data_IF_996167367614
#
_entry.id   IF_996167367614
#
_cell.length_a   1.000
_cell.length_b   1.000
_cell.length_c   1.000
_cell.angle_alpha   90.00
_cell.angle_beta   90.00
_cell.angle_gamma   90.00
#
_symmetry.space_group_name_H-M   'P 1'
#
loop_
_entity.id
_entity.type
_entity.pdbx_description
1 polymer ?
#
# COMPACT_ATOMS: atom_id res chain seq x y z
N UNK A 1 -9.01 -5.07 4.72
CA UNK A 1 -10.59 -6.23 5.62
C UNK A 1 -9.58 -7.47 5.86
N UNK A 2 -10.38 -7.24 6.95
CA UNK A 2 -9.22 -8.68 8.01
C UNK A 2 -8.52 -8.17 9.09
N UNK A 3 -7.83 -7.36 9.46
CA UNK A 3 -6.93 -6.43 10.29
C UNK A 3 -8.13 -5.87 11.05
N UNK A 4 -8.98 -5.33 10.49
CA UNK A 4 -10.55 -4.40 10.95
C UNK A 4 -11.68 -4.93 10.96
N UNK A 5 -13.09 -4.67 11.26
CA UNK A 5 -14.05 -5.52 11.35
C UNK A 5 -14.84 -4.93 9.37
N UNK A 6 -15.68 -5.45 9.63
CA UNK A 6 -16.27 -5.39 8.08
C UNK A 6 -17.06 -3.91 8.03
N UNK A 7 -17.42 -3.81 8.83
CA UNK A 7 -18.67 -2.59 9.62
C UNK A 7 -17.73 -1.28 9.39
N UNK A 8 -16.32 -1.13 10.33
CA UNK A 8 -15.21 -0.18 10.06
C UNK A 8 -14.97 -0.17 8.47
N UNK A 9 -14.50 -1.20 8.00
CA UNK A 9 -13.88 -0.91 6.43
C UNK A 9 -14.98 -0.61 5.62
N UNK A 10 -16.33 -0.54 5.91
CA UNK A 10 -16.96 -0.43 4.56
C UNK A 10 -17.33 1.27 4.90
N UNK A 11 -17.45 1.34 6.47
CA UNK A 11 -18.15 2.85 6.91
C UNK A 11 -16.45 4.10 6.40
N UNK A 12 -15.19 3.43 6.29
CA UNK A 12 -14.42 4.26 5.69
C UNK A 12 -14.11 4.20 4.31
N UNK A 13 -14.76 3.12 3.68
CA UNK A 13 -14.82 3.64 1.96
C UNK A 13 -15.90 4.13 1.67
N UNK A 14 -17.26 4.21 2.40
CA UNK A 14 -18.19 5.62 2.17
C UNK A 14 -17.42 6.28 2.29
N UNK A 15 -17.22 6.87 3.59
CA UNK A 15 -17.03 8.09 4.20
C UNK A 15 -15.87 8.66 2.82
N UNK A 16 -14.90 8.23 2.54
CA UNK A 16 -14.05 8.35 1.32
C UNK A 16 -14.20 8.78 0.43
N UNK A 17 -15.56 7.98 -0.52
CA UNK A 17 -16.19 8.31 -1.86
C UNK A 17 -16.89 9.19 -1.83
N UNK A 18 -18.16 9.72 -0.53
CA UNK A 18 -18.54 10.54 -0.65
C UNK A 18 -17.63 12.06 -0.64
N UNK A 19 -16.23 11.69 0.15
CA UNK A 19 -15.68 13.13 0.47
C UNK A 19 -14.77 13.55 -1.09
N UNK A 20 -14.87 12.29 -1.76
CA UNK A 20 -14.28 12.32 -3.08
C UNK A 20 -12.43 12.22 -2.81
N UNK A 21 -12.48 11.41 -1.81
CA UNK A 21 -10.84 10.67 -1.57
C UNK A 21 -11.01 9.02 -1.87
N UNK A 22 -10.10 8.89 -1.40
CA UNK A 22 -9.78 7.28 -1.62
C UNK A 22 -9.45 6.81 -0.41
N UNK A 23 -10.46 5.07 -0.68
CA UNK A 23 -9.77 4.22 0.70
C UNK A 23 -8.89 2.99 0.26
N UNK A 24 -8.33 2.77 1.00
CA UNK A 24 -7.03 1.27 0.65
C UNK A 24 -8.36 0.05 0.88
N UNK A 25 -7.65 -1.06 0.27
CA UNK A 25 -8.89 -2.48 0.70
C UNK A 25 -7.58 -3.35 1.67
N UNK A 26 -6.63 -2.81 1.89
CA UNK A 26 -5.60 -3.60 2.18
C UNK A 26 -5.24 -4.88 1.64
N UNK A 27 -4.33 -5.67 2.12
CA UNK A 27 -3.85 -6.79 1.06
C UNK A 27 -4.51 -7.89 1.18
N UNK A 28 -5.78 -7.79 1.90
CA UNK A 28 -7.04 -9.15 1.92
C UNK A 28 -7.78 -9.40 0.98
N UNK A 29 -7.69 -8.79 -0.16
CA UNK A 29 -8.84 -8.43 -1.28
C UNK A 29 -9.80 -7.54 -0.70
N UNK A 30 -11.15 -8.22 -1.35
CA UNK A 30 -12.61 -7.07 -1.02
C UNK A 30 -13.76 -8.01 -1.29
N UNK A 31 -14.85 -8.24 -0.84
CA UNK A 31 -15.88 -8.75 -1.22
C UNK A 31 -16.32 -8.71 -2.65
N UNK A 32 -16.60 -9.67 -3.39
CA UNK A 32 -17.68 -8.88 -5.08
C UNK A 32 -18.27 -8.21 -4.63
N UNK A 33 -19.68 -8.37 -3.85
CA UNK A 33 -20.58 -7.46 -3.28
C UNK A 33 -20.66 -6.01 -3.21
N UNK A 34 -19.51 -5.54 -2.60
CA UNK A 34 -18.55 -4.51 -2.77
C UNK A 34 -18.32 -3.40 -3.83
N UNK A 35 -18.24 -4.47 -4.76
CA UNK A 35 -16.97 -3.94 -6.25
C UNK A 35 -18.15 -3.15 -7.03
N UNK A 36 -17.78 -2.21 -7.55
CA UNK A 36 -18.70 -0.98 -8.41
C UNK A 36 -19.53 -0.36 -7.17
N UNK A 37 -19.54 -0.47 -6.00
CA UNK A 37 -20.74 0.13 -5.40
C UNK A 37 -20.32 0.81 -4.44
N UNK A 38 -21.31 1.94 -3.40
CA UNK A 38 -20.18 3.32 -3.07
C UNK A 38 -19.43 2.85 -1.54
N UNK A 39 -19.46 1.22 -1.55
CA UNK A 39 -19.00 0.49 -0.54
C UNK A 39 -17.21 -0.07 -0.83
N UNK A 40 -17.13 0.49 -2.44
CA UNK A 40 -15.70 -0.22 -2.96
C UNK A 40 -14.97 0.82 -2.47
N UNK A 41 -13.43 0.01 -1.99
CA UNK A 41 -12.17 0.52 -1.70
C UNK A 41 -11.84 0.82 -3.11
N UNK A 42 -11.42 2.34 -3.67
CA UNK A 42 -11.23 3.07 -4.66
C UNK A 42 -9.26 2.85 -4.95
N UNK A 43 -8.51 2.60 -3.78
CA UNK A 43 -7.46 1.84 -4.04
C UNK A 43 -7.57 0.29 -3.63
N UNK A 44 -7.17 -0.50 -4.87
CA UNK A 44 -6.62 -2.26 -4.61
C UNK A 44 -5.70 -2.52 -4.32
N UNK A 45 -4.98 -3.10 -2.98
CA UNK A 45 -3.74 -2.97 -2.90
C UNK A 45 -3.16 -4.57 -3.37
N UNK A 46 -1.58 -4.64 -3.54
CA UNK A 46 -1.58 -6.18 -4.59
C UNK A 46 -0.02 -6.27 -3.53
N UNK A 47 -0.13 -7.15 -2.53
CA UNK A 47 0.81 -7.49 -1.74
C UNK A 47 1.77 -8.71 -2.54
N UNK A 48 2.61 -9.50 -1.84
CA UNK A 48 3.70 -10.14 -2.05
C UNK A 48 2.63 -11.36 -2.19
N UNK A 49 1.14 -11.80 -1.12
CA UNK A 49 0.60 -13.46 -1.11
C UNK A 49 0.06 -13.26 -1.94
N UNK A 50 -0.58 -12.13 -2.55
CA UNK A 50 -1.80 -12.08 -3.95
C UNK A 50 -2.90 -12.04 -3.21
N UNK A 51 -3.49 -12.42 -1.70
CA UNK A 51 -4.60 -12.72 -1.07
C UNK A 51 -5.77 -11.79 -1.92
N UNK A 52 -6.65 -12.36 -2.39
CA UNK A 52 -7.72 -12.26 -2.76
C UNK A 52 -7.78 -11.22 -3.99
N UNK A 53 -6.34 -11.01 -4.89
CA UNK A 53 -6.28 -10.72 -5.83
C UNK A 53 -6.85 -11.09 -7.36
N UNK A 54 -8.04 -10.74 -7.72
CA UNK A 54 -8.89 -11.26 -8.67
C UNK A 54 -9.10 -10.37 -10.01
N UNK A 55 -9.17 -10.62 -11.00
CA UNK A 55 -9.51 -9.87 -12.70
C UNK A 55 -10.47 -8.94 -11.91
N UNK A 56 -11.77 -9.16 -11.56
CA UNK A 56 -12.61 -8.28 -10.75
C UNK A 56 -12.08 -7.01 -9.64
N UNK A 57 -11.51 -7.86 -8.83
CA UNK A 57 -10.90 -6.86 -7.71
C UNK A 57 -10.00 -5.63 -8.57
N UNK A 58 -9.53 -6.11 -9.33
CA UNK A 58 -8.23 -5.47 -10.03
C UNK A 58 -8.93 -4.15 -11.08
N UNK A 59 -9.92 -4.51 -12.00
CA UNK A 59 -11.04 -3.70 -12.91
C UNK A 59 -11.43 -2.91 -12.07
N UNK A 60 -11.95 -2.75 -10.86
CA UNK A 60 -12.66 -1.99 -9.96
C UNK A 60 -12.04 -0.97 -9.42
N UNK A 61 -10.45 -1.15 -9.82
CA UNK A 61 -9.89 -0.29 -9.04
C UNK A 61 -9.42 1.60 -9.51
N UNK A 62 -9.75 2.44 -8.94
CA UNK A 62 -9.33 3.91 -9.46
C UNK A 62 -7.76 3.74 -9.11
N UNK A 63 -7.40 3.18 -8.55
CA UNK A 63 -5.86 3.11 -8.21
C UNK A 63 -5.02 1.52 -7.70
N UNK A 64 -4.29 0.95 -8.56
CA UNK A 64 -3.94 -0.21 -7.80
C UNK A 64 -2.71 0.42 -7.18
N UNK A 65 -2.52 -0.55 -5.81
CA UNK A 65 -0.98 -0.34 -5.14
C UNK A 65 -0.51 -1.38 -4.92
N UNK A 66 0.83 -1.64 -5.37
CA UNK A 66 1.66 -2.51 -5.70
C UNK A 66 2.49 -2.43 -3.80
N UNK A 67 2.27 -3.17 -2.95
CA UNK A 67 3.05 -3.38 -1.50
C UNK A 67 3.89 -3.63 -1.41
N UNK A 68 4.99 -3.46 -1.71
CA UNK A 68 6.51 -4.06 -1.30
C UNK A 68 7.12 -3.67 0.36
N UNK A 69 6.31 -3.13 0.87
CA UNK A 69 6.63 -3.44 2.50
C UNK A 69 5.54 -2.51 3.30
N UNK A 70 5.78 -2.43 4.61
CA UNK A 70 4.75 -2.14 6.16
C UNK A 70 5.72 -1.05 6.69
N UNK A 71 5.43 -0.06 6.83
CA UNK A 71 6.54 1.21 7.98
C UNK A 71 6.31 0.88 9.04
N UNK A 72 5.10 0.46 9.62
CA UNK A 72 5.31 -0.49 10.78
C UNK A 72 6.33 -1.35 11.39
N UNK A 73 6.49 -2.41 10.18
CA UNK A 73 7.28 -3.54 10.32
C UNK A 73 8.39 -3.77 9.24
N UNK A 74 9.36 -2.63 8.74
CA UNK A 74 10.27 -3.36 7.22
C UNK A 74 10.44 -4.52 7.95
N UNK A 75 10.77 -4.67 6.18
CA UNK A 75 11.35 -6.58 6.58
C UNK A 75 10.89 -7.40 7.05
N UNK A 76 9.41 -7.45 7.46
CA UNK A 76 8.68 -9.14 8.09
C UNK A 76 7.75 -8.90 7.56
N UNK A 77 7.27 -8.57 6.11
CA UNK A 77 5.93 -8.62 5.57
C UNK A 77 4.97 -8.66 6.16
N UNK A 78 3.64 -9.09 5.59
CA UNK A 78 2.22 -8.97 5.68
C UNK A 78 2.23 -10.69 7.05
N UNK A 79 1.15 -10.29 7.89
CA UNK A 79 0.72 -11.34 8.33
C UNK A 79 -1.04 -11.28 8.96
N UNK A 80 -1.14 -12.43 8.64
CA UNK A 80 -2.98 -12.62 9.76
C UNK A 80 -2.74 -14.06 10.30
N UNK A 81 -3.36 -14.16 11.63
CA UNK A 81 -3.10 -14.70 12.71
C UNK A 81 -4.63 -15.97 12.44
N UNK A 82 -3.91 -17.25 12.14
CA UNK A 82 -5.20 -18.31 12.14
C UNK A 82 -6.42 -18.01 12.56
N UNK A 83 -6.56 -17.23 14.21
CA UNK A 83 -7.90 -17.22 14.60
C UNK A 83 -8.65 -15.71 13.96
N UNK A 84 -8.10 -15.14 13.14
CA UNK A 84 -8.54 -14.09 12.60
C UNK A 84 -9.26 -14.66 11.16
N UNK A 85 -8.69 -15.25 10.61
CA UNK A 85 -8.68 -15.84 9.38
C UNK A 85 -10.75 -16.95 9.84
N UNK A 86 -11.19 -16.23 9.95
CA UNK A 86 -12.73 -16.85 9.77
C UNK A 86 -13.35 -16.93 8.73
N UNK A 87 -14.65 -18.01 8.12
CA UNK A 87 -14.77 -18.53 7.00
C UNK A 87 -14.88 -17.34 6.26
N UNK A 88 -15.48 -16.28 6.20
CA UNK A 88 -16.04 -14.78 5.22
C UNK A 88 -14.13 -14.37 4.96
N UNK A 89 -13.63 -14.29 5.97
CA UNK A 89 -11.83 -13.94 4.98
C UNK A 89 -11.41 -14.69 4.82
N UNK A 90 -11.56 -15.92 5.32
CA UNK A 90 -10.84 -17.28 4.06
C UNK A 90 -11.99 -17.28 2.54
N UNK A 91 -12.70 -16.90 2.38
CA UNK A 91 -13.16 -17.01 1.30
C UNK A 91 -13.12 -15.96 0.18
N UNK A 92 -12.79 -14.57 1.05
CA UNK A 92 -12.90 -13.36 0.39
C UNK A 92 -10.97 -13.69 0.24
N UNK A 93 -10.37 -14.01 0.93
CA UNK A 93 -8.87 -14.29 0.27
C UNK A 93 -8.27 -15.72 -0.30
N UNK A 94 -9.27 -16.40 -0.75
CA UNK A 94 -9.29 -17.79 -1.03
C UNK A 94 -8.20 -18.31 -0.57
N UNK A 95 -8.31 -18.45 0.79
CA UNK A 95 -7.85 -19.86 1.02
C UNK A 95 -8.56 -20.44 2.30
N UNK A 96 -8.24 -20.95 4.02
CA UNK A 96 -8.60 -22.18 4.20
C UNK A 96 -9.10 -21.22 6.05
N UNK A 97 -10.27 -21.24 6.30
CA UNK A 97 -10.48 -20.99 7.49
C UNK A 97 -9.35 -21.49 8.83
N UNK A 98 -9.28 -20.71 9.87
CA UNK A 98 -8.67 -21.06 10.97
C UNK A 98 -7.07 -21.13 10.84
N UNK A 99 -5.97 -20.87 9.45
CA UNK A 99 -5.36 -20.88 9.16
C UNK A 99 -4.19 -19.83 8.67
N UNK A 100 -3.09 -19.28 9.56
CA UNK A 100 -2.68 -18.29 9.50
C UNK A 100 -2.35 -18.24 7.97
N UNK A 101 -2.27 -16.28 7.52
CA UNK A 101 -2.19 -16.20 6.47
C UNK A 101 -0.52 -15.04 6.40
N UNK A 102 0.66 -15.60 5.92
CA UNK A 102 1.76 -15.21 5.96
C UNK A 102 1.76 -14.56 4.33
N UNK A 103 2.10 -13.04 4.31
CA UNK A 103 2.67 -12.26 2.80
C UNK A 103 3.46 -11.85 2.56
N UNK A 104 4.71 -12.91 2.53
CA UNK A 104 6.49 -12.69 2.44
C UNK A 104 6.97 -11.70 2.70
N UNK A 105 8.00 -11.04 2.78
CA UNK A 105 8.76 -9.44 2.74
C UNK A 105 8.94 -9.83 1.20
N UNK A 106 10.05 -10.54 0.14
CA UNK A 106 10.00 -10.14 -1.02
C UNK A 106 8.22 -10.31 -1.64
N UNK A 107 8.29 -9.88 -2.90
CA UNK A 107 7.31 -10.56 -3.97
C UNK A 107 8.31 -11.66 -4.37
N UNK A 108 8.18 -12.92 -4.85
CA UNK A 108 8.68 -14.05 -5.49
C UNK A 108 8.59 -13.72 -6.95
N UNK A 109 8.01 -12.75 -7.48
CA UNK A 109 8.20 -12.44 -9.18
C UNK A 109 8.80 -11.08 -9.46
N UNK A 110 9.61 -10.17 -8.27
CA UNK A 110 10.19 -9.35 -7.84
C UNK A 110 11.94 -9.28 -7.56
N UNK A 111 12.46 -9.19 -8.30
CA UNK A 111 14.09 -9.71 -7.79
C UNK A 111 14.80 -7.97 -8.77
N UNK A 112 14.29 -7.69 -9.27
CA UNK A 112 14.78 -6.54 -10.23
C UNK A 112 13.54 -5.29 -10.07
N UNK A 113 14.28 -4.06 -10.46
CA UNK A 113 13.81 -2.62 -10.88
C UNK A 113 13.00 -3.30 -12.11
N UNK A 114 13.52 -4.17 -13.44
CA UNK A 114 12.53 -4.53 -14.08
C UNK A 114 11.34 -5.21 -14.38
N UNK A 115 11.88 -6.38 -13.35
CA UNK A 115 10.44 -7.22 -12.84
C UNK A 115 9.53 -6.26 -12.30
N UNK A 116 9.60 -4.84 -11.38
CA UNK A 116 8.62 -4.26 -11.08
C UNK A 116 7.79 -3.58 -12.32
N UNK A 117 9.21 -2.95 -13.01
CA UNK A 117 8.42 -2.33 -14.41
C UNK A 117 7.40 -3.20 -15.30
N UNK A 118 7.96 -4.88 -15.32
CA UNK A 118 6.91 -5.53 -15.93
C UNK A 118 5.80 -5.67 -15.29
N UNK A 119 5.37 -5.89 -13.59
CA UNK A 119 4.23 -5.98 -12.80
C UNK A 119 3.64 -4.77 -13.21
N UNK A 120 4.07 -3.76 -13.32
CA UNK A 120 3.57 -2.14 -13.24
C UNK A 120 2.34 -2.31 -15.03
N UNK A 121 3.16 -2.47 -15.91
CA UNK A 121 2.70 -2.13 -17.30
C UNK A 121 1.86 -3.80 -17.26
N UNK A 122 1.81 -4.88 -16.68
CA UNK A 122 0.78 -5.82 -16.51
C UNK A 122 -0.23 -5.19 -15.91
N UNK A 123 -0.26 -4.52 -14.81
CA UNK A 123 -1.37 -4.26 -14.11
C UNK A 123 -2.12 -3.00 -14.75
N UNK A 124 -1.47 -2.33 -15.67
CA UNK A 124 -1.42 -1.24 -16.69
C UNK A 124 -2.57 -1.99 -17.66
N UNK A 125 -2.57 -2.86 -18.33
CA UNK A 125 -3.31 -3.34 -19.35
C UNK A 125 -4.46 -4.12 -18.90
N UNK A 126 -4.38 -4.61 -17.31
CA UNK A 126 -5.23 -5.16 -16.71
C UNK A 126 -6.20 -4.10 -16.70
N UNK A 127 -6.26 -2.83 -16.01
CA UNK A 127 -6.77 -1.67 -16.04
C UNK A 127 -6.28 -0.39 -16.74
N UNK A 128 -6.60 0.15 -17.94
CA UNK A 128 -5.76 0.87 -17.51
C UNK A 128 -5.86 2.18 -17.30
N UNK A 129 -7.41 2.06 -16.91
CA UNK A 129 -7.91 3.59 -16.38
C UNK A 129 -7.34 3.92 -15.04
N UNK A 130 -6.89 2.74 -14.18
CA UNK A 130 -5.87 2.71 -12.79
C UNK A 130 -5.22 3.39 -12.66
N UNK A 131 -4.74 4.55 -11.90
CA UNK A 131 -3.34 4.80 -11.49
C UNK A 131 -2.90 3.64 -10.79
N UNK A 132 -1.44 3.17 -10.90
CA UNK A 132 -0.37 2.51 -10.30
C UNK A 132 0.74 3.05 -9.45
N UNK A 133 0.27 3.24 -8.22
CA UNK A 133 1.36 3.33 -7.29
C UNK A 133 1.70 1.62 -6.17
N UNK A 134 3.46 2.15 -6.04
CA UNK A 134 4.01 1.83 -5.40
C UNK A 134 4.48 2.09 -3.96
N UNK A 135 3.94 1.17 -2.81
CA UNK A 135 4.09 1.37 -1.58
C UNK A 135 5.50 1.26 -0.97
N UNK A 136 6.70 1.72 -0.50
CA UNK A 136 7.67 1.82 -0.30
C UNK A 136 7.71 2.21 1.44
N UNK A 137 8.74 1.91 2.15
CA UNK A 137 8.80 2.41 3.49
C UNK A 137 9.89 3.41 4.12
N UNK A 138 9.68 4.44 5.09
CA UNK A 138 10.71 5.16 5.11
C UNK A 138 11.82 4.53 5.91
N UNK A 139 12.75 4.24 5.25
CA UNK A 139 14.15 3.42 5.61
C UNK A 139 15.20 3.93 4.87
N UNK A 140 16.66 4.33 5.79
CA UNK A 140 17.79 4.40 4.49
C UNK A 140 17.91 3.83 3.41
N UNK A 141 18.36 4.87 2.30
CA UNK A 141 18.18 4.35 1.02
C UNK A 141 16.96 4.24 0.11
N UNK A 142 16.10 4.70 0.44
CA UNK A 142 14.48 4.86 0.36
C UNK A 142 14.18 5.43 -1.18
N UNK A 143 15.37 6.48 -1.09
CA UNK A 143 15.30 7.67 -2.62
C UNK A 143 15.84 6.53 -3.34
N UNK A 144 16.90 6.03 -3.60
CA UNK A 144 17.73 5.11 -4.38
C UNK A 144 16.06 4.14 -5.26
N UNK A 145 15.74 3.68 -4.21
CA UNK A 145 14.63 2.10 -4.60
C UNK A 145 13.36 3.55 -5.15
N UNK A 146 13.25 4.53 -4.98
CA UNK A 146 12.46 5.39 -5.36
C UNK A 146 12.31 5.75 -6.72
N UNK A 147 13.74 6.67 -6.86
CA UNK A 147 14.18 6.77 -8.31
C UNK A 147 14.11 5.61 -9.05
N UNK A 148 14.47 4.30 -8.74
CA UNK A 148 14.25 3.10 -9.75
C UNK A 148 12.41 2.97 -10.31
N UNK A 149 11.30 3.02 -8.86
CA UNK A 149 10.21 3.19 -9.03
C UNK A 149 9.61 3.72 -10.40
N UNK A 150 9.71 5.31 -10.01
CA UNK A 150 9.80 6.44 -10.82
C UNK A 150 10.39 6.18 -12.40
N UNK A 151 11.27 5.52 -12.49
CA UNK A 151 11.92 4.96 -13.90
C UNK A 151 11.07 3.66 -14.24
N UNK A 152 10.46 2.95 -13.31
CA UNK A 152 9.60 1.98 -13.33
C UNK A 152 8.09 2.14 -14.21
N UNK A 153 8.12 3.54 -14.42
CA UNK A 153 6.63 4.46 -14.94
C UNK A 153 5.16 4.46 -13.50
N UNK A 154 5.52 4.23 -12.12
CA UNK A 154 4.75 4.26 -11.55
C UNK A 154 4.10 5.55 -11.51
N UNK A 155 2.92 5.79 -11.20
CA UNK A 155 2.51 7.41 -11.00
C UNK A 155 2.22 7.78 -10.27
N UNK A 156 2.38 7.12 -9.39
CA UNK A 156 2.66 7.45 -7.33
C UNK A 156 3.61 6.30 -6.43
N UNK A 157 4.35 6.89 -5.56
CA UNK A 157 5.37 6.68 -5.13
C UNK A 157 4.69 7.00 -3.54
N UNK A 158 4.38 6.13 -2.97
CA UNK A 158 3.62 6.22 -1.06
C UNK A 158 4.95 5.97 -0.34
N UNK A 159 5.71 7.06 0.20
CA UNK A 159 6.55 6.34 1.77
C UNK A 159 5.76 6.17 2.87
N UNK A 160 5.28 5.15 3.66
CA UNK A 160 5.41 4.53 4.96
C UNK A 160 6.06 4.91 6.07
N UNK A 161 5.61 5.59 7.38
CA UNK A 161 6.19 5.63 8.32
C UNK A 161 5.77 4.78 9.61
N UNK A 162 6.88 4.80 10.17
CA UNK A 162 6.48 4.09 11.28
C UNK A 162 5.38 3.93 11.81
N UNK A 163 4.54 4.47 12.35
CA UNK A 163 3.77 4.90 12.44
C UNK A 163 2.37 4.28 12.08
N UNK A 164 2.42 3.98 10.66
CA UNK A 164 1.51 3.37 10.01
C UNK A 164 0.85 1.79 10.55
N UNK A 165 -0.19 1.58 9.53
CA UNK A 165 -1.22 0.82 10.77
C UNK A 165 -0.51 -0.77 10.05
N UNK A 166 -0.70 -1.93 10.95
CA UNK A 166 0.10 -3.52 10.67
C UNK A 166 -2.08 -4.26 11.56
N UNK A 167 -1.90 -5.32 10.73
CA UNK A 167 -3.12 -6.24 10.95
C UNK A 167 -2.35 -6.91 11.98
N UNK A 168 -0.98 -7.50 11.95
CA UNK A 168 -0.52 -8.45 13.27
C UNK A 168 0.77 -8.10 13.11
N UNK A 169 1.57 -7.78 14.34
CA UNK A 169 2.95 -7.68 14.39
C UNK A 169 3.42 -8.09 15.95
N UNK A 170 4.85 -8.50 16.07
CA UNK A 170 5.61 -8.52 17.43
C UNK A 170 5.52 -6.67 18.05
N UNK A 171 5.19 -6.93 19.16
CA UNK A 171 5.80 -5.57 19.86
C UNK A 171 7.18 -4.65 19.93
N UNK A 172 8.28 -5.80 19.92
CA UNK A 172 9.24 -5.29 19.49
C UNK A 172 9.60 -4.83 18.51
N UNK A 173 8.63 -5.18 16.71
CA UNK A 173 8.53 -4.31 15.87
C UNK A 173 7.82 -3.16 15.96
N UNK A 174 6.80 -3.12 16.37
CA UNK A 174 6.05 -1.92 16.38
C UNK A 174 6.61 -0.97 17.04
N UNK A 175 7.77 -1.30 18.18
CA UNK A 175 8.52 0.05 18.94
C UNK A 175 9.90 0.38 18.36
N UNK A 176 10.31 -0.74 17.02
CA UNK A 176 11.86 -0.45 17.20
C UNK A 176 12.02 -0.57 15.82
N UNK A 177 11.78 -1.38 14.87
CA UNK A 177 11.80 -1.64 13.33
C UNK A 177 11.23 -0.58 12.53
N UNK A 178 10.72 0.15 12.90
CA UNK A 178 10.08 1.26 11.65
C UNK A 178 10.87 2.60 11.60
N UNK A 179 11.48 3.54 10.72
CA UNK A 179 11.42 5.21 10.74
C UNK A 179 10.28 5.60 10.51
N UNK A 180 10.64 7.31 11.17
CA UNK A 180 9.51 8.74 10.64
C UNK A 180 9.42 8.37 9.21
N UNK A 181 7.98 9.06 8.67
CA UNK A 181 8.16 9.32 7.61
C UNK A 181 8.94 10.16 6.74
N UNK A 182 8.97 11.49 7.90
CA UNK A 182 9.94 12.50 7.40
C UNK A 182 10.92 12.35 6.70
N UNK A 183 11.67 11.31 7.55
CA UNK A 183 13.54 11.13 7.03
C UNK A 183 13.36 10.36 5.53
N UNK A 184 12.30 9.38 5.98
CA UNK A 184 11.92 8.69 3.93
C UNK A 184 11.33 9.42 3.06
N UNK A 185 10.68 10.73 3.46
CA UNK A 185 9.97 11.43 2.43
C UNK A 185 10.98 12.39 1.65
N UNK A 186 11.73 13.14 2.65
CA UNK A 186 12.99 14.13 2.28
C UNK A 186 13.87 13.30 1.74
N UNK A 187 14.41 12.04 1.99
CA UNK A 187 15.38 11.63 0.95
C UNK A 187 14.82 11.01 -0.03
N UNK A 188 13.64 10.67 -0.18
CA UNK A 188 12.49 10.55 -1.70
C UNK A 188 12.81 11.81 -2.72
N UNK A 189 12.28 12.96 -1.81
CA UNK A 189 12.28 13.67 -2.66
C UNK A 189 13.54 14.42 -3.47
N UNK A 190 14.55 14.76 -2.41
CA UNK A 190 15.76 14.65 -2.65
C UNK A 190 16.53 14.13 -3.91
N UNK A 191 16.60 12.73 -3.46
CA UNK A 191 17.24 11.46 -4.46
C UNK A 191 16.08 11.98 -5.89
N UNK A 192 14.96 12.15 -6.18
CA UNK A 192 14.18 12.47 -7.58
C UNK A 192 14.14 13.82 -8.37
N UNK A 193 14.52 14.53 -7.02
CA UNK A 193 14.71 15.84 -7.74
C UNK A 193 16.23 15.95 -8.16
N UNK A 194 17.26 15.77 -7.74
CA UNK A 194 18.81 15.35 -7.99
C UNK A 194 18.77 14.81 -9.06
N UNK A 195 18.20 13.69 -9.42
CA UNK A 195 18.14 12.68 -10.62
C UNK A 195 17.15 13.39 -12.32
N UNK A 196 16.56 14.52 -11.43
CA UNK A 196 15.31 15.03 -12.44
C UNK A 196 14.08 14.13 -12.88
N UNK A 197 14.24 13.40 -11.61
CA UNK A 197 12.35 12.38 -11.52
C UNK A 197 11.51 12.85 -11.33
N UNK A 198 11.61 14.03 -10.15
CA UNK A 198 10.14 14.22 -9.69
C UNK A 198 9.30 14.64 -9.86
N UNK A 199 9.23 15.81 -11.55
CA UNK A 199 8.22 15.73 -12.16
C UNK A 199 7.67 14.62 -12.75
N UNK A 200 8.03 13.33 -12.50
CA UNK A 200 7.44 12.47 -13.67
C UNK A 200 6.32 11.47 -12.65
N UNK A 201 6.83 11.70 -11.15
CA UNK A 201 5.66 11.05 -10.40
C UNK A 201 5.22 11.63 -9.19
N UNK A 202 3.97 11.14 -9.07
CA UNK A 202 3.31 12.05 -7.15
C UNK A 202 4.13 11.23 -6.44
N UNK A 203 4.37 12.25 -5.04
CA UNK A 203 4.97 11.56 -3.96
C UNK A 203 3.73 11.73 -2.98
N UNK A 204 3.51 10.52 -2.05
CA UNK A 204 2.79 10.74 -1.07
C UNK A 204 3.25 9.90 0.25
N UNK A 205 2.81 10.58 1.76
CA UNK A 205 3.19 9.97 2.40
C UNK A 205 1.81 9.18 3.31
N UNK A 206 2.12 8.33 4.47
CA UNK A 206 1.57 7.61 5.16
C UNK A 206 2.00 7.79 6.91
N UNK A 207 1.77 7.65 7.94
CA UNK A 207 2.23 7.52 9.05
C UNK A 207 1.19 8.32 10.57
N UNK A 208 0.18 8.24 10.64
CA UNK A 208 -0.30 9.17 11.96
C UNK A 208 -0.46 10.30 11.61
N UNK A 209 -0.58 10.95 10.10
CA UNK A 209 -0.73 12.36 9.84
C UNK A 209 -2.24 12.53 10.54
N UNK A 210 -2.54 13.34 11.63
CA UNK A 210 -3.95 13.41 12.54
C UNK A 210 -4.12 14.99 12.46
N UNK A 211 -3.57 16.02 12.39
CA UNK A 211 -3.74 17.02 12.50
C UNK A 211 -3.15 18.34 11.16
N UNK A 212 -3.27 19.55 11.14
CA UNK A 212 -2.79 20.40 10.37
C UNK A 212 -1.39 20.58 9.84
N UNK A 213 -1.01 20.48 11.41
CA UNK A 213 0.61 20.83 11.56
C UNK A 213 0.92 19.75 10.81
N UNK A 214 0.73 18.23 11.31
CA UNK A 214 1.42 17.31 10.39
C UNK A 214 1.60 17.05 9.14
N UNK A 215 0.46 17.47 8.35
CA UNK A 215 0.14 17.61 7.02
C UNK A 215 1.07 18.98 6.18
N UNK A 216 1.53 20.19 7.22
CA UNK A 216 2.30 21.58 6.62
C UNK A 216 3.49 20.91 6.87
N UNK A 217 3.96 19.88 7.55
CA UNK A 217 5.05 19.45 8.12
C UNK A 217 5.54 18.33 7.02
N UNK A 218 4.49 17.65 6.58
CA UNK A 218 4.98 16.76 5.12
C UNK A 218 5.07 17.27 3.80
N UNK A 219 3.95 18.49 3.59
CA UNK A 219 4.43 19.34 2.54
C UNK A 219 5.55 20.10 2.60
N UNK A 220 6.24 20.86 3.66
CA UNK A 220 6.95 21.27 3.81
C UNK A 220 8.55 20.31 2.90
N UNK A 221 8.42 18.67 3.69
CA UNK A 221 9.65 18.70 2.95
C UNK A 221 9.09 17.85 1.06
N UNK A 222 8.41 18.50 0.84
CA UNK A 222 7.81 17.73 -1.40
C UNK A 222 7.84 19.53 -1.72
N UNK A 223 7.45 20.42 -1.15
CA UNK A 223 7.21 21.47 -2.11
C UNK A 223 8.63 22.73 -1.84
N UNK A 224 9.23 22.25 -0.86
CA UNK A 224 10.59 23.11 -0.60
C UNK A 224 11.70 22.96 -1.24
#
# INVERSE_FOLDING_TARGET
YGSISEEAHTCMAIAMNRLGGKSNSGEGGEKPERLGTEKNSAIKQVASGRFGVTEEYLVSAKEIQIKMAQGAKPGEGGQLPGFKVNDVIAKTRHSIPGISLISPPPHHDIYSIEDLAQLIFDLKNVNPSAEISVKLVSESGVGTIAAGVAKAKADRIVISGAEGGTGASPMSSIRYAGLPPELGLSETQQTLVMNNLRGQVRLQTDGQLKTGRDIVLMLSLIHI
#
